data_IF_850183712028
#
_entry.id   IF_850183712028
#
_cell.length_a   1.000
_cell.length_b   1.000
_cell.length_c   1.000
_cell.angle_alpha   90.00
_cell.angle_beta   90.00
_cell.angle_gamma   90.00
#
_symmetry.space_group_name_H-M   'P 1'
#
loop_
_entity.id
_entity.type
_entity.pdbx_description
1 polymer ?
#
# COMPACT_ATOMS: atom_id res chain seq x y z
N UNK A 1 -22.52 -7.66 5.97
CA UNK A 1 -22.59 -7.44 4.48
C UNK A 1 -23.32 -6.09 4.36
N UNK A 2 -24.46 -5.31 4.53
CA UNK A 2 -24.56 -4.04 3.98
C UNK A 2 -23.45 -3.14 4.76
N UNK A 3 -22.82 -2.88 6.12
CA UNK A 3 -22.14 -2.27 6.74
C UNK A 3 -20.75 -2.20 5.92
N UNK A 4 -20.23 -3.39 5.46
CA UNK A 4 -19.04 -3.36 4.81
C UNK A 4 -19.12 -2.99 3.59
N UNK A 5 -20.55 -3.14 2.76
CA UNK A 5 -20.84 -2.04 1.35
C UNK A 5 -20.34 -1.19 1.52
N UNK A 6 -20.92 -0.37 3.00
CA UNK A 6 -21.26 1.17 3.13
C UNK A 6 -19.33 1.63 3.13
N UNK A 7 -18.55 0.75 3.99
CA UNK A 7 -17.63 1.29 4.27
C UNK A 7 -16.78 1.38 2.71
N UNK A 8 -16.66 0.50 1.65
CA UNK A 8 -15.76 0.54 0.74
C UNK A 8 -16.07 1.95 -0.42
N UNK A 9 -17.80 1.90 -0.14
CA UNK A 9 -18.25 3.36 -1.28
C UNK A 9 -17.87 4.22 -0.48
N UNK A 10 -18.13 4.49 1.06
CA UNK A 10 -17.27 5.50 1.15
C UNK A 10 -16.06 5.91 1.51
N UNK A 11 -15.26 5.00 1.54
CA UNK A 11 -13.17 4.81 0.79
C UNK A 11 -13.44 5.62 -0.07
N UNK A 12 -14.36 5.04 -1.24
CA UNK A 12 -13.98 5.70 -2.54
C UNK A 12 -13.99 6.99 -2.55
N UNK A 13 -15.31 7.52 -1.74
CA UNK A 13 -15.32 8.85 -2.52
C UNK A 13 -14.45 9.83 -1.26
N UNK A 14 -13.36 9.38 -0.62
CA UNK A 14 -12.24 10.29 0.17
C UNK A 14 -11.49 10.89 -1.23
N UNK A 15 -11.03 11.81 -1.05
CA UNK A 15 -11.00 12.90 -1.81
C UNK A 15 -9.85 13.98 -0.62
N UNK A 16 -8.62 14.84 -1.64
CA UNK A 16 -8.13 15.69 -0.64
C UNK A 16 -8.98 16.65 -0.61
N UNK A 17 -8.89 17.84 0.34
CA UNK A 17 -8.02 17.58 1.24
C UNK A 17 -8.11 16.97 1.96
N UNK A 18 -9.39 16.04 2.44
CA UNK A 18 -9.46 14.70 3.73
C UNK A 18 -8.31 13.84 4.09
N UNK A 19 -7.46 13.64 3.15
CA UNK A 19 -6.39 12.90 3.00
C UNK A 19 -5.20 13.89 2.94
N UNK A 20 -3.51 12.88 3.59
CA UNK A 20 -2.43 13.64 3.17
C UNK A 20 -1.72 12.59 2.11
N UNK A 21 -1.25 13.72 1.09
CA UNK A 21 -0.13 12.80 0.39
C UNK A 21 0.69 14.12 -0.20
N UNK A 22 1.68 13.29 -0.56
CA UNK A 22 3.10 13.90 -0.61
C UNK A 22 4.04 13.25 -1.73
N UNK A 23 4.40 13.39 -2.64
CA UNK A 23 4.28 12.69 -4.04
C UNK A 23 5.80 12.09 -3.27
N UNK A 24 6.30 10.97 -3.41
CA UNK A 24 7.37 10.18 -3.09
C UNK A 24 7.96 10.18 -1.81
N UNK A 25 6.72 10.27 -0.75
CA UNK A 25 6.47 9.54 0.89
C UNK A 25 5.37 8.16 0.84
N UNK A 26 5.29 7.67 -0.02
CA UNK A 26 4.57 6.48 -0.01
C UNK A 26 4.00 5.84 1.60
N UNK A 27 5.30 5.83 1.53
CA UNK A 27 5.44 5.18 3.34
C UNK A 27 4.49 6.07 4.47
N UNK A 28 4.81 7.66 3.98
CA UNK A 28 3.97 7.78 4.93
C UNK A 28 2.69 8.49 4.56
N UNK A 29 1.94 8.53 2.85
CA UNK A 29 1.45 8.76 2.86
C UNK A 29 0.14 7.51 2.78
N UNK A 30 0.23 6.99 2.82
CA UNK A 30 -0.16 4.77 3.67
C UNK A 30 -0.12 5.21 5.36
N UNK A 31 0.77 5.93 6.30
CA UNK A 31 0.95 6.10 7.21
C UNK A 31 -0.40 6.92 8.02
N UNK A 32 -0.34 7.87 7.28
CA UNK A 32 -1.44 8.89 7.60
C UNK A 32 -2.90 8.71 7.41
N UNK A 33 -3.26 7.94 6.12
CA UNK A 33 -4.38 7.12 5.37
C UNK A 33 -4.57 6.36 6.62
N UNK A 34 -3.82 5.48 7.24
CA UNK A 34 -4.21 4.35 8.56
C UNK A 34 -4.42 5.37 9.87
N UNK A 35 -3.65 6.04 9.68
CA UNK A 35 -3.76 6.94 11.39
C UNK A 35 -5.46 7.79 11.08
N UNK A 36 -5.63 8.43 10.13
CA UNK A 36 -7.30 8.51 9.84
C UNK A 36 -8.19 7.71 9.94
N UNK A 37 -7.90 6.10 9.37
CA UNK A 37 -8.85 5.45 9.36
C UNK A 37 -9.05 4.48 10.63
N UNK A 38 -7.97 4.89 11.74
CA UNK A 38 -8.27 4.40 12.96
C UNK A 38 -8.67 5.39 14.27
N UNK A 39 -8.92 6.74 13.54
CA UNK A 39 -8.69 7.87 14.76
C UNK A 39 -10.40 8.86 14.10
N UNK A 40 -10.20 8.28 12.98
CA UNK A 40 -11.28 9.56 12.52
C UNK A 40 -13.16 8.56 13.15
N UNK A 41 -13.59 9.49 13.61
CA UNK A 41 -15.16 8.80 14.73
C UNK A 41 -16.19 8.30 12.96
N UNK A 42 -16.24 8.73 11.92
CA UNK A 42 -16.65 8.55 11.07
C UNK A 42 -16.51 6.81 10.28
N UNK A 43 -14.94 6.18 10.49
CA UNK A 43 -14.59 5.21 10.33
C UNK A 43 -14.04 4.09 11.50
N UNK A 44 -13.39 4.93 11.93
CA UNK A 44 -12.75 4.35 13.00
C UNK A 44 -13.39 3.20 13.80
N UNK A 45 -14.97 3.18 13.83
CA UNK A 45 -15.88 2.13 14.27
C UNK A 45 -16.11 0.83 13.48
N UNK A 46 -15.79 1.23 12.18
CA UNK A 46 -15.26 0.06 11.40
C UNK A 46 -14.14 -1.11 11.88
N UNK A 47 -13.66 -0.66 12.30
CA UNK A 47 -11.98 -1.53 12.46
C UNK A 47 -11.93 -1.88 14.26
N UNK A 48 -13.00 -2.10 14.92
CA UNK A 48 -13.39 -2.26 16.31
C UNK A 48 -13.19 -4.13 16.34
N UNK A 49 -13.76 -4.37 15.00
CA UNK A 49 -13.77 -6.28 15.40
C UNK A 49 -13.27 -6.52 14.33
N UNK A 50 -12.44 -7.64 14.44
CA UNK A 50 -11.68 -8.50 13.52
C UNK A 50 -12.09 -8.47 12.22
N UNK A 51 -13.46 -8.76 11.82
CA UNK A 51 -13.84 -8.63 10.30
C UNK A 51 -13.32 -7.59 9.25
N UNK A 52 -12.76 -6.84 9.55
CA UNK A 52 -11.61 -5.91 8.93
C UNK A 52 -10.50 -5.65 9.22
N UNK A 53 -9.50 -5.75 8.58
CA UNK A 53 -7.55 -5.49 9.12
C UNK A 53 -7.45 -4.73 7.48
N UNK A 54 -6.71 -3.88 8.04
CA UNK A 54 -5.74 -3.11 7.34
C UNK A 54 -4.19 -3.39 7.51
N UNK A 55 -3.94 -3.53 6.44
CA UNK A 55 -2.07 -4.08 6.33
C UNK A 55 -1.45 -2.65 5.37
N UNK A 56 -0.77 -2.65 6.10
CA UNK A 56 0.59 -1.34 5.07
C UNK A 56 1.33 -2.63 4.78
N UNK A 57 1.47 -2.76 2.82
CA UNK A 57 1.86 -3.18 2.25
C UNK A 57 3.19 -2.44 1.76
N UNK A 58 4.69 -2.50 1.78
CA UNK A 58 6.11 -2.43 1.40
C UNK A 58 6.17 -3.41 0.38
N UNK A 59 6.31 -2.72 -1.19
CA UNK A 59 6.96 -3.65 -2.10
C UNK A 59 8.06 -3.00 -2.31
N UNK A 60 9.22 -4.38 -2.54
CA UNK A 60 10.35 -4.45 -2.78
C UNK A 60 11.02 -5.33 -3.21
N UNK A 61 12.41 -5.60 -3.52
CA UNK A 61 13.37 -6.37 -3.71
C UNK A 61 14.89 -6.40 -3.48
N UNK A 62 15.33 -7.04 -3.40
CA UNK A 62 16.94 -7.16 -2.86
C UNK A 62 17.33 -6.15 -4.10
N UNK A 63 17.17 -6.11 -5.30
CA UNK A 63 17.23 -5.09 -6.27
C UNK A 63 17.20 -3.10 -6.18
N UNK A 64 16.32 -3.24 -5.45
CA UNK A 64 15.22 -2.17 -5.85
C UNK A 64 15.19 -1.58 -6.86
N UNK A 65 14.24 -2.62 -8.01
CA UNK A 65 14.16 -2.58 -8.82
C UNK A 65 12.64 -3.39 -9.41
N UNK A 66 11.39 -2.77 -8.77
CA UNK A 66 10.14 -3.12 -9.16
C UNK A 66 9.37 -2.40 -9.81
N UNK A 67 8.70 -2.85 -10.61
CA UNK A 67 7.96 -2.97 -11.32
C UNK A 67 6.85 -2.19 -11.43
N UNK A 68 6.07 -1.57 -11.46
CA UNK A 68 4.51 -1.30 -11.22
C UNK A 68 3.99 -0.41 -12.21
N UNK A 69 2.90 -0.94 -13.21
CA UNK A 69 1.80 -0.68 -14.45
C UNK A 69 0.97 0.02 -13.65
N UNK A 70 0.30 0.94 -14.47
CA UNK A 70 -0.82 1.95 -14.32
C UNK A 70 -0.17 2.91 -13.12
N UNK A 71 0.31 3.79 -13.14
CA UNK A 71 1.36 5.06 -12.03
C UNK A 71 1.28 5.86 -12.62
N UNK A 72 0.87 6.99 -12.03
CA UNK A 72 0.80 8.33 -12.21
C UNK A 72 2.14 9.19 -12.66
N UNK A 73 3.13 8.44 -12.29
CA UNK A 73 4.46 8.76 -12.30
C UNK A 73 4.71 8.44 -14.30
N UNK A 74 4.23 7.41 -14.66
CA UNK A 74 4.26 6.79 -16.18
C UNK A 74 3.74 7.42 -17.03
N UNK A 75 3.84 8.14 -18.18
CA UNK A 75 3.22 8.81 -19.09
C UNK A 75 2.00 7.91 -19.79
N UNK A 76 1.81 6.14 -19.96
CA UNK A 76 0.92 5.47 -20.73
C UNK A 76 1.10 4.29 -19.65
N UNK A 77 0.16 4.11 -19.50
CA UNK A 77 -0.60 2.68 -18.24
C UNK A 77 -0.07 1.73 -18.66
N UNK A 78 0.71 1.03 -20.06
CA UNK A 78 1.30 0.22 -20.34
C UNK A 78 2.98 0.21 -19.77
N UNK A 79 3.44 1.22 -19.75
CA UNK A 79 5.08 1.56 -19.38
C UNK A 79 4.65 1.69 -17.43
N UNK A 80 5.55 0.63 -16.97
CA UNK A 80 6.17 0.47 -15.85
C UNK A 80 6.52 1.69 -15.39
N UNK A 81 6.71 1.85 -13.43
CA UNK A 81 7.39 2.97 -12.63
C UNK A 81 7.95 1.48 -12.49
N UNK A 82 9.39 1.85 -12.23
CA UNK A 82 10.07 1.06 -11.82
C UNK A 82 10.68 1.81 -10.36
N UNK A 83 10.48 1.37 -9.57
CA UNK A 83 10.47 1.69 -8.29
C UNK A 83 11.05 1.05 -7.41
N UNK A 84 11.82 1.87 -6.47
CA UNK A 84 12.79 1.27 -5.30
C UNK A 84 12.46 0.44 -4.57
N UNK A 85 11.41 1.23 -3.93
CA UNK A 85 10.33 0.36 -3.36
C UNK A 85 8.88 1.03 -3.52
N UNK A 86 7.76 0.96 -2.99
CA UNK A 86 6.48 1.48 -3.30
C UNK A 86 5.44 0.98 -1.80
N UNK A 87 4.55 1.77 -1.36
CA UNK A 87 3.50 1.43 -0.60
C UNK A 87 2.12 1.66 -0.79
N UNK A 88 1.60 0.61 -0.64
CA UNK A 88 0.29 0.64 -0.38
C UNK A 88 -0.78 0.10 0.74
N UNK A 89 -2.02 0.71 0.69
CA UNK A 89 -3.05 -0.29 1.98
C UNK A 89 -3.62 -1.23 1.51
N UNK A 90 -4.07 -2.31 2.10
CA UNK A 90 -4.47 -3.72 2.11
C UNK A 90 -5.63 -3.51 3.01
N UNK A 91 -6.90 -3.49 2.58
CA UNK A 91 -8.18 -3.45 3.73
C UNK A 91 -8.44 -5.03 3.26
N UNK A 92 -8.33 -6.10 4.31
CA UNK A 92 -9.48 -7.20 4.54
C UNK A 92 -10.14 -7.14 4.73
N UNK A 93 -11.58 -7.55 4.01
CA UNK A 93 -13.01 -7.47 4.93
C UNK A 93 -13.67 -8.52 4.58
N UNK A 94 -13.32 -9.98 5.43
CA UNK A 94 -13.75 -11.15 5.70
C UNK A 94 -13.05 -11.68 4.57
N UNK A 95 -13.29 -12.16 3.16
CA UNK A 95 -12.24 -12.85 3.15
C UNK A 95 -12.52 -11.85 1.59
N UNK A 96 -12.86 -10.76 1.20
CA UNK A 96 -12.45 -9.69 0.25
C UNK A 96 -11.40 -9.09 0.23
N UNK A 97 -10.31 -8.89 -0.62
CA UNK A 97 -9.50 -7.72 -0.30
C UNK A 97 -9.43 -7.21 -1.39
N UNK A 98 -9.44 -5.53 -1.15
CA UNK A 98 -8.98 -4.32 -1.62
C UNK A 98 -7.88 -3.86 -1.38
N UNK A 99 -7.57 -2.62 -2.50
CA UNK A 99 -6.30 -2.36 -2.98
C UNK A 99 -6.69 -0.14 -2.47
N UNK A 100 -5.64 0.30 -1.06
CA UNK A 100 -5.60 1.65 -1.45
C UNK A 100 -4.40 1.92 -2.02
N UNK A 101 -4.35 2.81 -3.15
CA UNK A 101 -2.86 3.09 -3.72
C UNK A 101 -2.93 4.78 -3.98
N UNK A 102 -2.16 5.52 -3.65
CA UNK A 102 -2.59 6.93 -4.10
C UNK A 102 -2.00 7.39 -5.32
N UNK A 103 -0.87 6.57 -5.88
CA UNK A 103 -0.24 7.08 -7.17
C UNK A 103 -0.69 6.34 -7.79
N UNK A 104 -1.10 5.35 -8.24
CA UNK A 104 -2.25 4.78 -9.58
C UNK A 104 -2.96 5.46 -10.30
N UNK A 105 -2.91 4.82 -11.30
CA UNK A 105 -4.05 5.74 -12.55
C UNK A 105 -5.25 5.10 -12.17
N UNK A 106 -5.26 3.99 -11.91
CA UNK A 106 -6.43 3.27 -11.34
C UNK A 106 -7.67 3.93 -10.58
N UNK A 107 -8.41 3.65 -10.04
CA UNK A 107 -9.20 4.01 -8.97
C UNK A 107 -8.29 3.49 -8.26
N UNK A 108 -7.93 4.78 -7.09
CA UNK A 108 -7.36 4.50 -5.64
C UNK A 108 -7.66 3.69 -4.98
N UNK A 109 -8.96 3.28 -4.47
CA UNK A 109 -9.65 2.30 -3.93
C UNK A 109 -9.74 1.12 -4.95
N UNK A 110 -9.65 -0.52 -5.23
CA UNK A 110 -9.79 -1.02 -5.82
C UNK A 110 -10.03 -2.26 -5.47
N UNK A 111 -10.80 -3.63 -5.69
CA UNK A 111 -10.56 -4.84 -5.79
C UNK A 111 -8.95 -5.25 -5.54
N UNK A 112 -8.61 -6.33 -5.26
CA UNK A 112 -7.08 -6.35 -5.06
C UNK A 112 -6.89 -7.40 -6.52
N UNK A 113 -7.85 -8.26 -6.86
CA UNK A 113 -7.51 -8.72 -8.04
C UNK A 113 -7.63 -8.13 -9.39
N UNK A 114 -8.35 -7.14 -9.44
CA UNK A 114 -8.50 -5.84 -10.27
C UNK A 114 -7.15 -5.14 -10.20
N UNK A 115 -6.61 -4.74 -9.20
CA UNK A 115 -4.91 -4.04 -9.19
C UNK A 115 -4.60 -4.87 -9.59
N UNK A 116 -4.41 -6.21 -9.13
CA UNK A 116 -2.75 -6.86 -9.38
C UNK A 116 -2.91 -7.37 -10.95
N UNK A 117 -4.23 -7.29 -11.03
CA UNK A 117 -4.30 -8.04 -13.14
C UNK A 117 -3.65 -6.61 -13.99
N UNK A 118 -3.75 -5.24 -13.60
CA UNK A 118 -3.47 -4.36 -14.15
C UNK A 118 -2.41 -3.64 -13.73
N UNK A 119 -1.49 -3.74 -12.42
CA UNK A 119 -0.50 -3.39 -11.55
C UNK A 119 0.82 -3.65 -11.96
N UNK A 120 0.21 -5.07 -11.50
CA UNK A 120 1.59 -6.30 -11.03
C UNK A 120 1.50 -6.93 -12.40
N UNK A 121 0.68 -7.70 -13.02
CA UNK A 121 0.63 -9.01 -13.61
C UNK A 121 -0.04 -8.69 -15.27
N UNK A 122 0.62 -7.88 -15.80
CA UNK A 122 0.06 -7.90 -17.46
C UNK A 122 0.14 -8.82 -18.47
N UNK A 123 -1.04 -8.85 -18.55
CA UNK A 123 -1.32 -10.09 -19.42
C UNK A 123 -0.25 -10.29 -20.12
N UNK A 124 0.63 -9.51 -21.14
CA UNK A 124 1.25 -9.56 -22.28
C UNK A 124 3.28 -9.70 -21.73
N UNK A 125 2.89 -9.39 -20.43
CA UNK A 125 4.36 -9.11 -20.13
C UNK A 125 4.93 -10.12 -19.14
N UNK A 126 5.77 -11.47 -19.50
CA UNK A 126 6.46 -12.18 -18.31
C UNK A 126 7.54 -11.55 -17.81
N UNK A 127 7.49 -11.56 -16.33
CA UNK A 127 8.96 -11.14 -15.84
C UNK A 127 9.47 -12.01 -15.06
N UNK A 128 10.53 -12.33 -16.69
CA UNK A 128 11.29 -13.44 -16.61
C UNK A 128 12.81 -13.22 -15.85
N UNK A 129 12.71 -12.10 -15.54
CA UNK A 129 14.55 -11.77 -14.99
C UNK A 129 13.89 -11.47 -13.21
N UNK A 130 14.72 -12.48 -12.72
CA UNK A 130 14.54 -12.51 -10.99
C UNK A 130 15.34 -11.20 -10.37
N UNK A 131 15.75 -10.00 -10.89
CA UNK A 131 16.03 -9.05 -10.37
C UNK A 131 14.90 -7.79 -10.69
N UNK A 132 13.87 -8.25 -11.03
CA UNK A 132 12.40 -7.38 -10.80
C UNK A 132 11.24 -8.36 -10.09
N UNK A 133 11.29 -9.52 -10.04
CA UNK A 133 10.62 -10.04 -8.82
C UNK A 133 10.25 -9.23 -7.80
N UNK A 134 8.81 -9.04 -7.44
CA UNK A 134 8.88 -8.22 -6.41
C UNK A 134 8.19 -9.29 -4.95
N UNK A 135 8.52 -8.51 -3.33
CA UNK A 135 8.53 -8.95 -2.60
C UNK A 135 7.29 -8.21 -1.58
N UNK A 136 6.54 -8.41 -0.93
CA UNK A 136 5.37 -7.83 -0.45
C UNK A 136 5.72 -7.75 1.23
N UNK A 137 6.05 -7.03 1.98
CA UNK A 137 5.78 -7.27 3.47
C UNK A 137 4.72 -6.38 4.13
N UNK A 138 3.94 -7.28 4.64
CA UNK A 138 2.71 -6.57 5.36
C UNK A 138 2.35 -6.76 6.36
N UNK A 139 2.37 -5.42 7.11
CA UNK A 139 2.20 -4.65 8.43
C UNK A 139 0.86 -4.87 8.79
N UNK A 140 0.23 -5.21 9.62
CA UNK A 140 -0.85 -4.97 10.59
C UNK A 140 -1.35 -3.49 10.68
N UNK A 141 -1.91 -2.50 10.33
CA UNK A 141 -2.14 -1.16 10.58
C UNK A 141 -1.84 -0.43 11.77
N UNK A 142 -2.19 -1.00 13.24
CA UNK A 142 -1.90 -0.91 14.25
C UNK A 142 -0.42 -1.20 14.41
N UNK A 143 0.17 -2.04 14.44
CA UNK A 143 1.59 -1.86 14.47
C UNK A 143 2.59 -1.12 13.39
N UNK A 144 1.91 -1.32 12.31
CA UNK A 144 2.57 0.09 11.50
C UNK A 144 2.50 1.51 12.21
N UNK A 145 0.91 2.13 12.66
CA UNK A 145 1.22 3.06 13.59
C UNK A 145 2.20 3.22 15.10
N UNK A 146 2.08 2.16 15.35
CA UNK A 146 2.83 2.04 16.31
C UNK A 146 4.33 1.81 16.79
N UNK A 147 5.10 1.07 15.65
CA UNK A 147 6.47 1.00 15.51
C UNK A 147 7.26 1.94 14.43
N UNK A 148 6.55 2.24 13.18
CA UNK A 148 6.82 3.05 12.07
C UNK A 148 7.97 4.44 13.07
N UNK A 149 9.08 4.73 12.09
CA UNK A 149 9.78 5.77 12.40
C UNK A 149 10.31 6.21 11.29
N UNK A 150 10.31 7.36 10.26
CA UNK A 150 10.92 7.90 9.34
C UNK A 150 11.61 9.48 9.84
N UNK A 151 12.66 9.90 9.47
CA UNK A 151 13.25 11.10 9.40
C UNK A 151 13.62 11.69 8.58
N UNK A 152 13.55 11.01 7.24
CA UNK A 152 13.09 11.50 5.72
C UNK A 152 14.46 11.24 5.44
N UNK A 153 15.74 10.95 5.60
CA UNK A 153 17.40 11.35 5.72
C UNK A 153 16.90 10.71 4.14
N UNK A 154 16.77 9.46 4.24
CA UNK A 154 16.55 8.57 2.66
C UNK A 154 16.13 9.80 1.54
N UNK A 155 15.82 10.39 1.80
CA UNK A 155 15.41 11.60 0.73
C UNK A 155 15.97 12.75 0.58
N UNK A 156 16.77 12.79 1.58
CA UNK A 156 18.32 13.99 1.05
C UNK A 156 19.25 13.53 0.06
N UNK A 157 19.79 14.33 -0.68
CA UNK A 157 20.71 14.30 -1.77
C UNK A 157 22.29 14.43 -0.76
N UNK A 158 23.12 14.36 -2.06
CA UNK A 158 24.29 14.41 -1.38
C UNK A 158 25.01 15.92 -0.79
N UNK A 159 24.27 16.98 -0.52
CA UNK A 159 24.44 18.11 -0.25
C UNK A 159 23.42 18.33 0.80
N UNK A 160 22.42 17.28 1.39
CA UNK A 160 21.88 17.79 2.20
C UNK A 160 20.59 18.32 1.73
N UNK A 161 20.20 18.13 1.17
CA UNK A 161 19.20 18.88 0.28
C UNK A 161 18.42 18.10 -0.12
N UNK A 162 16.45 18.19 -0.27
CA UNK A 162 16.10 17.21 -0.38
C UNK A 162 15.23 17.37 -2.01
N UNK A 163 15.58 15.81 -2.16
CA UNK A 163 15.13 15.71 -3.71
C UNK A 163 13.76 15.79 -3.97
N UNK A 164 12.95 16.07 -3.27
CA UNK A 164 11.68 15.98 -3.27
C UNK A 164 11.10 17.27 -2.24
N UNK A 165 10.37 18.22 -2.08
CA UNK A 165 9.32 18.65 -1.37
C UNK A 165 9.14 17.55 -0.01
N UNK A 166 9.41 17.49 0.95
CA UNK A 166 8.77 16.96 1.94
C UNK A 166 7.34 17.40 2.96
N UNK A 167 6.72 16.38 3.43
CA UNK A 167 5.37 16.67 3.97
C UNK A 167 5.62 17.89 5.14
N UNK A 168 4.17 18.50 4.85
CA UNK A 168 4.83 19.81 5.81
C UNK A 168 5.00 19.87 7.04
N UNK A 169 4.26 18.51 7.96
CA UNK A 169 4.36 17.87 9.09
C UNK A 169 5.83 17.22 9.62
N UNK A 170 5.79 17.71 10.84
CA UNK A 170 6.83 16.69 11.80
C UNK A 170 6.82 15.02 11.13
N UNK A 171 8.52 14.32 11.28
CA UNK A 171 8.95 13.56 10.97
C UNK A 171 8.06 12.40 11.92
N UNK A 172 7.66 11.25 11.58
CA UNK A 172 7.04 10.00 12.21
C UNK A 172 7.75 9.46 13.30
N UNK A 173 7.25 9.31 14.25
CA UNK A 173 8.00 8.86 15.38
C UNK A 173 7.63 7.69 16.19
N UNK A 174 7.60 6.25 15.44
CA UNK A 174 6.91 5.58 16.74
C UNK A 174 7.58 5.30 18.40
N UNK A 175 6.53 4.30 19.01
CA UNK A 175 6.67 3.92 20.02
C UNK A 175 8.20 4.49 20.72
N UNK A 176 9.19 3.37 20.00
CA UNK A 176 10.68 3.33 20.50
C UNK A 176 11.14 4.48 19.91
N UNK A 177 11.16 5.76 20.86
CA UNK A 177 11.72 6.96 20.54
C UNK A 177 13.31 7.61 20.54
N UNK A 178 13.93 6.10 20.35
CA UNK A 178 15.26 5.93 20.67
C UNK A 178 15.68 5.35 18.73
N UNK A 179 14.79 4.94 18.27
CA UNK A 179 14.45 4.32 16.56
C UNK A 179 13.75 5.22 15.65
N UNK A 180 14.64 6.85 15.91
CA UNK A 180 13.97 8.04 14.78
C UNK A 180 14.08 7.38 13.62
N UNK A 181 14.56 6.28 12.91
CA UNK A 181 14.68 5.48 11.12
C UNK A 181 14.59 4.34 11.11
N UNK A 182 13.44 3.91 10.74
CA UNK A 182 13.82 2.18 10.42
C UNK A 182 12.98 1.88 9.57
N UNK A 183 12.94 2.77 8.32
CA UNK A 183 12.25 2.48 7.00
C UNK A 183 13.00 1.55 6.40
N UNK A 184 14.75 1.43 6.41
CA UNK A 184 15.13 -0.13 6.13
C UNK A 184 15.09 -1.35 6.66
N UNK A 185 14.21 -1.49 7.72
CA UNK A 185 13.84 -2.89 8.16
C UNK A 185 12.51 -2.81 7.71
N UNK A 186 11.83 -2.16 7.53
CA UNK A 186 10.42 -2.43 6.47
C UNK A 186 10.57 -2.64 5.02
N UNK A 187 11.94 -2.08 4.40
CA UNK A 187 12.36 -2.53 3.23
C UNK A 187 13.05 -3.48 3.20
N UNK A 188 13.28 -4.83 4.03
CA UNK A 188 14.29 -5.76 4.20
C UNK A 188 13.33 -6.74 3.66
N UNK A 189 13.93 -7.24 2.20
CA UNK A 189 12.78 -8.48 2.10
C UNK A 189 13.62 -9.77 2.25
N UNK A 190 14.23 -10.03 2.60
CA UNK A 190 15.65 -11.53 2.49
C UNK A 190 14.60 -12.44 3.31
N UNK A 191 13.94 -11.96 4.18
CA UNK A 191 13.50 -13.16 4.96
C UNK A 191 12.05 -13.55 4.53
N UNK A 192 11.55 -14.88 3.44
CA UNK A 192 10.42 -14.77 3.53
C UNK A 192 9.69 -16.02 4.13
N UNK A 193 8.34 -15.67 4.50
CA UNK A 193 7.24 -16.01 5.09
C UNK A 193 7.77 -16.22 6.93
N UNK A 194 8.48 -15.48 7.86
CA UNK A 194 8.85 -15.38 9.03
C UNK A 194 8.24 -13.79 9.39
N UNK A 195 7.10 -14.32 10.31
CA UNK A 195 6.58 -12.99 10.81
C UNK A 195 7.48 -12.67 12.21
N UNK A 196 6.99 -11.21 12.13
CA UNK A 196 7.92 -10.51 12.76
C UNK A 196 7.13 -9.69 13.61
N UNK A 197 7.13 -9.54 15.28
CA UNK A 197 6.20 -8.91 15.67
C UNK A 197 6.03 -7.34 15.37
N UNK A 198 7.65 -6.58 14.73
CA UNK A 198 7.38 -5.04 14.60
C UNK A 198 6.93 -4.70 12.96
N UNK A 199 7.63 -5.69 11.78
CA UNK A 199 8.05 -5.48 10.57
C UNK A 199 7.12 -6.33 10.17
N UNK A 200 5.93 -6.81 10.78
CA UNK A 200 4.89 -7.94 9.99
C UNK A 200 5.57 -9.30 9.49
N UNK A 201 4.87 -9.69 8.15
CA UNK A 201 5.43 -10.68 7.34
C UNK A 201 5.95 -10.23 5.98
N UNK A 202 6.78 -10.91 5.38
CA UNK A 202 7.61 -10.79 3.93
C UNK A 202 6.96 -11.86 3.07
N UNK A 203 6.42 -11.54 1.97
CA UNK A 203 6.00 -12.95 1.36
C UNK A 203 6.37 -12.26 -0.27
N UNK A 204 6.71 -13.73 -1.25
CA UNK A 204 6.78 -13.22 -2.52
C UNK A 204 5.47 -13.23 -2.93
N UNK A 205 5.71 -12.83 -4.19
CA UNK A 205 4.30 -12.91 -5.10
C UNK A 205 3.46 -13.78 -5.26
N UNK A 206 3.70 -14.88 -5.60
CA UNK A 206 2.68 -16.38 -5.65
C UNK A 206 2.11 -16.28 -4.10
N UNK A 207 3.21 -16.36 -2.71
CA UNK A 207 2.34 -16.59 -1.75
C UNK A 207 1.48 -15.38 -1.45
N UNK A 208 1.58 -13.74 -1.74
CA UNK A 208 1.01 -12.44 -2.01
C UNK A 208 -0.51 -12.75 -2.62
N UNK A 209 -0.39 -12.75 -3.74
CA UNK A 209 -1.54 -13.40 -4.73
C UNK A 209 -2.85 -14.42 -4.21
N UNK A 210 -1.93 -15.37 -3.91
CA UNK A 210 -3.03 -17.09 -3.37
C UNK A 210 -3.55 -16.53 -2.03
N UNK A 211 -2.89 -15.46 -0.96
CA UNK A 211 -3.21 -14.81 0.53
C UNK A 211 -4.60 -13.94 0.31
N UNK A 212 -4.11 -12.99 -0.65
CA UNK A 212 -4.70 -11.52 -0.80
C UNK A 212 -5.67 -11.36 -2.02
N UNK A 213 -5.14 -11.79 -3.06
CA UNK A 213 -5.79 -11.83 -4.35
C UNK A 213 -6.48 -12.74 -5.00
N UNK A 214 -7.51 -12.95 -4.31
CA UNK A 214 -8.38 -14.02 -4.35
C UNK A 214 -9.39 -14.01 -5.44
N UNK A 215 -10.33 -14.89 -6.04
CA UNK A 215 -11.28 -14.89 -7.04
C UNK A 215 -12.45 -13.71 -6.62
N UNK A 216 -12.69 -12.74 -7.33
CA UNK A 216 -13.39 -11.65 -7.38
C UNK A 216 -14.94 -12.19 -6.64
N UNK A 217 -15.50 -11.54 -6.16
CA UNK A 217 -16.92 -11.76 -5.63
C UNK A 217 -17.59 -11.11 -6.24
N UNK A 218 -19.53 -11.63 -6.64
CA UNK A 218 -20.11 -10.63 -7.42
C UNK A 218 -20.43 -8.80 -6.54
N UNK A 219 -19.70 -8.99 -5.19
CA UNK A 219 -19.66 -7.60 -4.47
C UNK A 219 -18.92 -6.70 -5.06
N UNK A 220 -17.61 -7.28 -5.70
CA UNK A 220 -16.34 -6.31 -6.31
C UNK A 220 -16.66 -6.45 -7.79
N UNK A 221 -17.52 -7.24 -8.74
CA UNK A 221 -18.21 -7.28 -10.03
C UNK A 221 -19.04 -5.79 -9.78
N UNK A 222 -19.92 -5.89 -8.94
CA UNK A 222 -20.87 -4.69 -8.63
C UNK A 222 -20.00 -3.61 -8.47
N UNK A 223 -19.20 -3.31 -7.78
CA UNK A 223 -17.88 -2.31 -7.62
C UNK A 223 -17.60 -2.08 -8.51
N UNK A 224 -16.44 -2.59 -9.62
CA UNK A 224 -15.97 -2.22 -10.91
C UNK A 224 -17.28 -1.41 -11.63
N UNK A 225 -18.32 -2.38 -12.17
CA UNK A 225 -19.31 -2.15 -13.00
C UNK A 225 -19.94 -0.62 -13.01
N UNK A 226 -20.38 -0.08 -11.07
CA UNK A 226 -20.31 0.80 -10.91
C UNK A 226 -19.65 1.97 -10.81
N UNK A 227 -18.42 2.05 -10.83
CA UNK A 227 -17.46 2.82 -10.75
C UNK A 227 -16.66 2.86 -12.50
N UNK A 228 -17.33 2.45 -13.24
CA UNK A 228 -16.61 2.39 -14.77
C UNK A 228 -15.17 1.93 -14.39
N UNK A 229 -15.00 1.08 -14.21
CA UNK A 229 -13.78 0.72 -13.63
C UNK A 229 -13.89 -0.66 -14.90
N UNK A 230 -12.61 -0.28 -15.77
CA UNK A 230 -12.42 -0.92 -17.25
C UNK A 230 -12.06 -2.44 -16.80
N UNK A 231 -13.47 -3.54 -17.37
CA UNK A 231 -13.61 -5.04 -18.06
C UNK A 231 -12.84 -5.14 -18.88
#
# INVERSE_FOLDING_TARGET
>A
MLKNHSLIENLNKLELPQLTYTSQYCEENIYKLVEFLLTNKSYSHYFQNDDIKLYTVFISNENKLIPIWCQSLSSEPQFPVVWDYHVILLIRINEESWIYDFDTRLNKLSPASYYSLYSFRQPDIYLDEPKYWRRYRLVEGKQYLKWFSCDRSHMLDANGSYIKPPPSYDCIVGDDKMDTNNLKDYLSMSELNIEHDKFGQCLDEDNFEKSFVLQITENQIEFIKSNNLLV
#
